data_IF_376126899856
#
_entry.id   IF_376126899856
#
_cell.length_a   1.000
_cell.length_b   1.000
_cell.length_c   1.000
_cell.angle_alpha   90.00
_cell.angle_beta   90.00
_cell.angle_gamma   90.00
#
_symmetry.space_group_name_H-M   'P 1'
#
loop_
_entity.id
_entity.type
_entity.pdbx_description
1 polymer ?
#
# COMPACT_ATOMS: atom_id res chain seq x y z
N UNK A 1 20.33 3.56 -13.03
CA UNK A 1 19.94 2.58 -12.30
C UNK A 1 18.66 1.78 -12.64
N UNK A 2 18.38 0.66 -13.00
CA UNK A 2 17.61 -0.35 -13.53
C UNK A 2 16.80 -0.51 -12.40
N UNK A 3 15.38 0.15 -12.62
CA UNK A 3 14.79 0.31 -11.57
C UNK A 3 13.63 -0.87 -11.41
N UNK A 4 14.01 -1.69 -10.95
CA UNK A 4 13.15 -2.79 -10.48
C UNK A 4 11.41 -2.17 -9.93
N UNK A 5 11.62 -1.16 -10.24
CA UNK A 5 9.42 -0.94 -9.95
C UNK A 5 9.60 0.19 -10.91
N UNK A 6 8.24 0.13 -11.69
CA UNK A 6 7.76 0.87 -12.82
C UNK A 6 7.41 1.95 -12.33
N UNK A 7 7.99 3.63 -13.24
CA UNK A 7 7.29 4.66 -12.42
C UNK A 7 5.78 4.69 -12.02
N UNK A 8 4.94 3.98 -12.98
CA UNK A 8 4.07 3.38 -12.28
C UNK A 8 3.42 2.79 -10.77
N UNK A 9 4.39 1.84 -10.81
CA UNK A 9 4.11 1.50 -9.81
C UNK A 9 4.46 2.38 -8.49
N UNK A 10 5.81 3.04 -8.63
CA UNK A 10 5.86 3.78 -7.82
C UNK A 10 5.15 5.64 -7.40
N UNK A 11 4.47 5.24 -8.63
CA UNK A 11 2.90 6.49 -8.14
C UNK A 11 2.11 6.04 -7.59
N UNK A 12 1.79 4.45 -7.90
CA UNK A 12 0.80 3.73 -7.19
C UNK A 12 0.93 3.52 -5.78
N UNK A 13 2.06 3.49 -5.38
CA UNK A 13 2.29 2.90 -3.80
C UNK A 13 3.01 4.19 -3.14
N UNK A 14 3.46 5.89 -3.97
CA UNK A 14 2.69 7.00 -3.05
C UNK A 14 1.77 6.93 -2.72
N UNK A 15 0.95 7.13 -3.85
CA UNK A 15 -0.81 7.20 -3.42
C UNK A 15 -1.10 6.21 -2.47
N UNK A 16 -0.71 5.21 -2.24
CA UNK A 16 -1.38 4.39 -1.29
C UNK A 16 -1.04 4.47 -0.37
N UNK A 17 0.30 4.88 -0.11
CA UNK A 17 1.01 5.39 1.41
C UNK A 17 0.11 6.98 1.77
N UNK A 18 0.13 7.95 0.86
CA UNK A 18 -0.58 9.10 1.62
C UNK A 18 -2.05 8.83 1.62
N UNK A 19 -2.52 7.95 1.04
CA UNK A 19 -4.05 7.32 1.46
C UNK A 19 -4.03 6.78 3.01
N UNK A 20 -3.01 5.58 2.58
CA UNK A 20 -3.46 5.06 4.28
C UNK A 20 -3.23 6.03 5.68
N UNK A 21 -2.04 6.93 5.00
CA UNK A 21 -1.84 8.27 6.52
C UNK A 21 -2.91 8.80 6.52
N UNK A 22 -3.37 10.24 5.51
CA UNK A 22 -4.27 10.51 5.15
C UNK A 22 -5.86 10.57 6.03
N UNK A 23 -5.97 9.00 4.80
CA UNK A 23 -7.70 8.74 5.21
C UNK A 23 -7.76 8.44 6.91
N UNK A 24 -6.79 7.88 7.28
CA UNK A 24 -7.44 7.60 8.77
C UNK A 24 -7.32 8.42 9.46
N UNK A 25 -6.40 9.49 9.65
CA UNK A 25 -5.97 11.52 10.17
C UNK A 25 -7.62 11.92 10.21
N UNK A 26 -7.83 11.86 8.51
CA UNK A 26 -8.97 12.82 8.14
C UNK A 26 -10.33 12.56 9.19
N UNK A 27 -10.54 10.87 9.28
CA UNK A 27 -11.66 10.70 9.41
C UNK A 27 -11.25 10.60 11.09
N UNK A 28 -10.12 10.34 11.79
CA UNK A 28 -10.13 11.01 13.28
C UNK A 28 -10.24 12.47 13.26
N UNK A 29 -9.58 13.26 12.57
CA UNK A 29 -10.52 14.80 13.02
C UNK A 29 -11.37 15.02 12.93
N UNK A 30 -12.42 14.47 12.04
CA UNK A 30 -13.64 14.33 11.35
C UNK A 30 -14.52 14.17 12.43
N UNK A 31 -13.79 12.44 13.39
CA UNK A 31 -14.61 11.75 14.28
C UNK A 31 -14.43 13.18 16.05
N UNK A 32 -13.93 13.38 16.08
CA UNK A 32 -13.06 14.69 17.14
C UNK A 32 -14.21 16.05 17.08
N UNK A 33 -15.00 16.34 16.00
CA UNK A 33 -15.40 16.98 15.83
C UNK A 33 -17.04 17.40 16.49
N UNK A 34 -17.30 15.99 16.75
CA UNK A 34 -19.10 15.50 17.16
C UNK A 34 -18.29 14.97 18.69
N UNK A 35 -17.33 15.41 19.25
CA UNK A 35 -17.08 15.11 20.93
C UNK A 35 -17.15 16.52 21.17
N UNK A 36 -18.37 17.45 21.92
CA UNK A 36 -18.75 18.21 22.68
C UNK A 36 -18.04 18.00 24.15
N UNK A 37 -17.27 19.03 24.54
CA UNK A 37 -16.48 18.82 25.59
C UNK A 37 -17.86 19.85 26.66
N UNK A 38 -18.45 18.75 27.55
CA UNK A 38 -19.46 19.47 28.44
C UNK A 38 -20.73 18.49 28.69
N UNK A 39 -21.08 17.41 27.36
CA UNK A 39 -21.81 16.41 27.02
C UNK A 39 -21.38 15.11 27.51
N UNK A 40 -19.77 14.96 28.00
CA UNK A 40 -19.15 13.63 28.03
C UNK A 40 -18.74 13.52 29.08
N UNK A 41 -18.92 12.93 30.26
CA UNK A 41 -18.05 12.94 31.66
C UNK A 41 -16.34 13.09 31.17
N UNK A 42 -16.20 12.55 30.42
CA UNK A 42 -14.60 12.05 29.87
C UNK A 42 -14.51 12.58 28.64
N UNK A 43 -14.15 13.98 28.21
CA UNK A 43 -14.05 14.06 27.07
C UNK A 43 -12.75 13.66 26.79
N UNK A 44 -11.79 14.09 27.51
CA UNK A 44 -10.58 13.74 26.93
C UNK A 44 -10.13 12.45 26.82
N UNK A 45 -10.74 11.38 27.90
CA UNK A 45 -10.10 10.16 27.13
C UNK A 45 -10.72 9.70 25.89
N UNK A 46 -11.73 10.10 25.86
CA UNK A 46 -12.48 9.87 24.55
C UNK A 46 -11.76 10.71 23.10
N UNK A 47 -11.58 11.45 23.25
CA UNK A 47 -10.42 11.85 22.63
C UNK A 47 -8.68 11.31 22.02
N UNK A 48 -8.37 10.57 23.44
CA UNK A 48 -7.35 10.06 23.11
C UNK A 48 -7.62 8.09 23.00
N UNK A 49 -8.38 7.90 22.90
CA UNK A 49 -9.22 6.93 22.18
C UNK A 49 -9.08 6.74 20.76
N UNK A 50 -9.97 7.84 20.30
CA UNK A 50 -9.90 8.07 18.80
C UNK A 50 -8.44 8.04 18.14
N UNK A 51 -7.81 8.82 18.76
CA UNK A 51 -6.17 8.88 18.91
C UNK A 51 -5.67 7.28 18.43
N UNK A 52 -5.39 6.48 19.76
CA UNK A 52 -5.44 4.91 19.67
C UNK A 52 -5.79 4.47 18.78
N UNK A 53 -6.98 4.40 17.64
CA UNK A 53 -7.82 3.68 17.23
C UNK A 53 -6.97 4.47 15.61
N UNK A 54 -7.15 5.26 15.46
CA UNK A 54 -6.27 5.82 14.25
C UNK A 54 -5.28 5.94 14.23
N UNK A 55 -4.47 5.93 14.92
CA UNK A 55 -2.93 5.20 14.76
C UNK A 55 -2.96 3.90 14.74
N UNK A 56 -3.23 3.17 15.49
CA UNK A 56 -3.12 1.75 15.09
C UNK A 56 -3.64 1.31 13.29
N UNK A 57 -4.75 2.19 13.54
CA UNK A 57 -5.31 2.15 11.90
C UNK A 57 -4.35 2.32 10.69
N UNK A 58 -3.79 3.43 10.83
CA UNK A 58 -2.33 4.14 10.16
C UNK A 58 -1.53 2.87 10.09
N UNK A 59 -1.17 2.77 10.92
CA UNK A 59 0.55 1.51 11.13
C UNK A 59 -0.57 0.17 10.49
N UNK A 60 -1.48 -0.06 10.68
CA UNK A 60 -1.96 -1.29 9.98
C UNK A 60 -2.01 -1.66 8.51
N UNK A 61 -2.69 -0.01 7.77
CA UNK A 61 -2.92 0.38 6.43
C UNK A 61 -1.18 0.15 6.01
N UNK A 62 0.09 0.64 6.69
CA UNK A 62 1.07 0.69 6.31
C UNK A 62 1.82 -0.81 6.18
N UNK A 63 1.78 -1.64 6.84
CA UNK A 63 2.12 -2.74 7.39
C UNK A 63 1.30 -3.73 5.70
N UNK A 64 0.29 -3.53 5.57
CA UNK A 64 -0.10 -4.06 4.16
C UNK A 64 0.03 -3.55 3.05
N UNK A 65 0.54 -2.13 2.79
CA UNK A 65 0.96 -2.04 1.80
C UNK A 65 2.23 -2.29 1.61
N UNK A 66 3.33 -2.44 2.73
CA UNK A 66 4.33 -2.72 2.68
C UNK A 66 4.44 -4.62 2.26
N UNK A 67 3.57 -5.38 2.51
CA UNK A 67 3.67 -6.62 2.06
C UNK A 67 3.49 -6.67 0.33
N UNK A 68 2.35 -5.88 0.20
CA UNK A 68 1.45 -5.67 -1.18
C UNK A 68 3.16 -5.38 -2.08
N UNK A 69 3.84 -4.02 -1.69
CA UNK A 69 5.41 -3.75 -2.68
C UNK A 69 6.07 -5.08 -2.41
N UNK A 70 6.31 -6.17 -1.45
CA UNK A 70 7.25 -7.17 -1.41
C UNK A 70 6.78 -8.07 -2.40
N UNK A 71 5.35 -8.31 -2.47
CA UNK A 71 4.82 -9.20 -3.74
C UNK A 71 4.89 -8.90 -5.18
N UNK A 72 4.99 -7.48 -5.01
CA UNK A 72 5.43 -7.00 -6.16
C UNK A 72 7.25 -6.90 -6.52
N UNK A 73 7.89 -6.99 -5.60
CA UNK A 73 9.27 -7.18 -6.14
C UNK A 73 9.80 -8.66 -5.93
N UNK A 74 8.54 -9.70 -5.32
CA UNK A 74 8.95 -10.85 -5.95
C UNK A 74 8.84 -11.53 -7.12
N UNK A 75 7.90 -10.95 -7.74
CA UNK A 75 7.14 -10.68 -8.88
C UNK A 75 8.40 -10.12 -9.90
N UNK A 76 8.98 -8.93 -9.30
CA UNK A 76 9.70 -8.99 -10.49
C UNK A 76 11.01 -9.29 -10.78
N UNK A 77 10.98 -9.93 -9.08
CA UNK A 77 12.42 -10.41 -9.01
C UNK A 77 12.45 -11.97 -10.28
N UNK A 78 11.12 -12.85 -9.98
CA UNK A 78 10.66 -14.06 -10.92
C UNK A 78 10.91 -14.02 -12.35
N UNK A 79 10.29 -13.31 -12.89
CA UNK A 79 9.76 -12.49 -14.01
C UNK A 79 11.54 -11.95 -14.92
N UNK A 80 12.50 -11.74 -13.74
CA UNK A 80 13.88 -10.94 -14.30
C UNK A 80 13.74 -9.72 -15.30
N UNK A 81 14.71 -9.45 -15.71
CA UNK A 81 14.85 -7.65 -16.26
C UNK A 81 14.26 -7.86 -18.04
N UNK A 82 14.29 -9.01 -18.61
CA UNK A 82 14.12 -9.56 -19.60
C UNK A 82 12.76 -9.97 -19.44
N UNK A 83 11.62 -10.16 -20.17
CA UNK A 83 10.88 -11.46 -20.73
C UNK A 83 11.20 -11.95 -21.87
N UNK A 84 12.43 -12.43 -22.05
CA UNK A 84 12.59 -13.69 -22.71
C UNK A 84 12.03 -14.97 -22.28
N UNK A 85 10.93 -15.01 -22.31
CA UNK A 85 10.67 -16.47 -22.64
C UNK A 85 11.15 -17.76 -23.53
N UNK A 86 11.59 -18.95 -23.02
CA UNK A 86 12.41 -19.62 -24.31
C UNK A 86 11.92 -19.80 -25.15
N UNK A 87 12.46 -19.94 -26.47
CA UNK A 87 11.62 -20.24 -28.30
C UNK A 87 10.81 -21.76 -27.67
N UNK A 88 9.80 -21.74 -28.08
CA UNK A 88 8.79 -22.86 -27.70
C UNK A 88 9.46 -23.91 -28.80
N UNK A 89 9.71 -25.23 -28.60
CA UNK A 89 10.42 -26.05 -29.56
C UNK A 89 9.07 -26.49 -31.20
N UNK A 90 9.59 -26.26 -31.76
CA UNK A 90 8.94 -26.35 -32.97
C UNK A 90 8.11 -25.00 -33.53
N UNK A 91 8.52 -23.70 -33.26
CA UNK A 91 8.07 -22.78 -33.50
C UNK A 91 8.22 -22.74 -35.22
N UNK A 92 7.07 -22.17 -35.65
CA UNK A 92 6.89 -21.70 -37.15
C UNK A 92 8.13 -21.37 -37.64
N UNK A 93 8.58 -21.68 -38.77
CA UNK A 93 10.55 -21.13 -38.98
C UNK A 93 11.76 -22.28 -38.47
N UNK A 94 11.83 -23.18 -38.18
CA UNK A 94 12.58 -24.25 -37.72
C UNK A 94 12.78 -25.33 -38.66
N UNK A 95 13.30 -25.21 -39.67
CA UNK A 95 13.54 -26.47 -40.54
C UNK A 95 13.30 -28.03 -39.65
N UNK A 96 12.63 -29.26 -40.57
CA UNK A 96 12.70 -30.14 -39.59
C UNK A 96 13.71 -30.86 -39.24
N UNK A 97 14.47 -31.57 -38.42
CA UNK A 97 15.60 -32.29 -37.73
C UNK A 97 15.41 -33.68 -39.11
#
# INVERSE_FOLDING_TARGET
MAGWFTPLLQRRAAAAVAGSLLLPWAVGQFAKDFVQPGLADDAVRRQLLIDFVVVGTILFALTMVATWLIGCWVTAVMKGPRRAADAFPGAPGEPPL
#
